data_IF_043883992286
#
_entry.id   IF_043883992286
#
_cell.length_a   1.000
_cell.length_b   1.000
_cell.length_c   1.000
_cell.angle_alpha   90.00
_cell.angle_beta   90.00
_cell.angle_gamma   90.00
#
_symmetry.space_group_name_H-M   'P 1'
#
loop_
_entity.id
_entity.type
_entity.pdbx_description
1 polymer ?
#
# COMPACT_ATOMS: atom_id res chain seq x y z
N UNK A 1 3.92 4.47 5.71
CA UNK A 1 5.56 4.55 6.55
C UNK A 1 5.62 6.56 6.11
N UNK A 2 5.54 6.83 4.81
CA UNK A 2 5.91 8.27 4.25
C UNK A 2 5.09 9.07 4.72
N UNK A 3 4.37 8.90 5.28
CA UNK A 3 3.10 9.93 5.70
C UNK A 3 3.53 10.23 7.34
N UNK A 4 4.09 9.25 8.13
CA UNK A 4 4.28 9.19 9.58
C UNK A 4 5.45 9.71 9.94
N UNK A 5 6.42 9.47 8.77
CA UNK A 5 8.21 10.02 9.02
C UNK A 5 7.63 11.88 8.59
N UNK A 6 6.72 12.09 7.61
CA UNK A 6 6.34 13.63 7.93
C UNK A 6 5.81 14.09 8.85
N UNK A 7 5.37 13.27 9.53
CA UNK A 7 4.70 14.39 10.97
C UNK A 7 5.88 13.81 11.95
N UNK A 8 6.46 12.70 11.98
CA UNK A 8 7.65 12.69 12.99
C UNK A 8 8.22 14.06 12.99
N UNK A 9 8.71 14.41 11.95
CA UNK A 9 9.56 15.96 11.43
C UNK A 9 8.83 17.08 11.40
N UNK A 10 7.94 16.86 11.16
CA UNK A 10 6.88 17.75 11.39
C UNK A 10 5.48 18.06 12.26
N UNK A 11 5.33 17.47 13.38
CA UNK A 11 3.96 17.10 13.88
C UNK A 11 2.38 18.16 13.62
N UNK A 12 3.23 19.36 13.07
CA UNK A 12 2.04 20.09 12.36
C UNK A 12 2.03 19.87 11.10
N UNK A 13 2.62 19.00 10.53
CA UNK A 13 1.90 18.61 8.77
C UNK A 13 1.06 18.11 8.87
N UNK A 14 0.14 18.64 7.34
CA UNK A 14 -1.12 18.07 7.55
C UNK A 14 -1.26 17.49 5.77
N UNK A 15 -0.63 15.82 6.32
CA UNK A 15 -0.72 14.57 5.68
C UNK A 15 -2.18 14.20 5.28
N UNK A 16 -1.99 13.67 4.29
CA UNK A 16 -4.05 13.28 3.53
C UNK A 16 -3.45 12.48 2.93
N UNK A 17 -4.10 11.13 3.35
CA UNK A 17 -4.05 10.04 2.70
C UNK A 17 -5.78 9.29 2.91
N UNK A 18 -5.82 8.50 1.59
CA UNK A 18 -6.50 8.37 0.92
C UNK A 18 -6.66 7.08 -0.06
N UNK A 19 -7.20 5.80 -0.23
CA UNK A 19 -7.57 5.51 -1.34
C UNK A 19 -8.03 5.89 -2.58
N UNK A 20 -7.36 5.65 -4.16
CA UNK A 20 -8.70 5.82 -4.84
C UNK A 20 -9.94 5.77 -5.24
N UNK A 21 -10.52 4.55 -4.68
CA UNK A 21 -12.14 4.37 -4.31
C UNK A 21 -12.81 5.40 -3.40
N UNK A 22 -12.29 5.59 -2.14
CA UNK A 22 -12.14 7.15 -1.62
C UNK A 22 -12.25 8.39 -2.26
N UNK A 23 -11.14 8.56 -2.89
CA UNK A 23 -11.36 9.53 -3.75
C UNK A 23 -12.72 9.81 -4.59
N UNK A 24 -12.69 8.86 -5.54
CA UNK A 24 -14.02 8.58 -5.75
C UNK A 24 -15.85 8.88 -5.59
N UNK A 25 -15.55 7.78 -4.28
CA UNK A 25 -16.83 8.07 -3.78
C UNK A 25 -16.82 9.34 -2.91
N UNK A 26 -16.12 10.48 -2.27
CA UNK A 26 -16.22 11.36 -1.86
C UNK A 26 -16.20 12.80 -2.98
N UNK A 27 -15.81 12.57 -4.33
CA UNK A 27 -16.27 13.41 -5.30
C UNK A 27 -17.49 13.14 -6.33
N UNK A 28 -18.21 11.93 -5.97
CA UNK A 28 -19.78 11.56 -6.47
C UNK A 28 -20.66 12.18 -5.35
N UNK A 29 -20.03 11.71 -4.10
CA UNK A 29 -20.87 12.68 -2.69
C UNK A 29 -20.97 13.76 -2.82
N UNK A 30 -20.04 14.55 -3.22
CA UNK A 30 -19.94 15.89 -3.26
C UNK A 30 -20.52 17.04 -4.82
N UNK A 31 -20.52 16.13 -5.53
CA UNK A 31 -21.27 15.82 -6.95
C UNK A 31 -22.38 16.55 -6.47
N UNK A 32 -23.47 15.04 -5.64
CA UNK A 32 -25.14 15.12 -5.28
C UNK A 32 -25.23 16.28 -4.33
N UNK A 33 -24.41 16.44 -3.62
CA UNK A 33 -24.57 17.20 -2.28
C UNK A 33 -24.34 18.52 -2.35
N UNK A 34 -23.58 18.97 -4.06
CA UNK A 34 -23.60 20.45 -4.72
C UNK A 34 -22.11 21.28 -3.62
N UNK A 35 -21.91 20.28 -3.14
CA UNK A 35 -20.28 20.25 -2.26
C UNK A 35 -19.01 20.64 -2.91
N UNK A 36 -18.86 20.21 -4.35
CA UNK A 36 -17.87 20.43 -5.00
C UNK A 36 -16.94 21.38 -4.52
N UNK A 37 -16.83 23.03 -4.03
CA UNK A 37 -16.07 23.66 -4.45
C UNK A 37 -15.06 23.29 -2.48
N UNK A 38 -16.32 22.65 -1.44
CA UNK A 38 -15.70 21.67 -0.66
C UNK A 38 -14.45 21.00 -0.67
N UNK A 39 -15.20 19.99 -1.04
CA UNK A 39 -13.94 19.21 -2.11
C UNK A 39 -12.79 19.34 -2.19
N UNK A 40 -12.97 20.36 -3.23
CA UNK A 40 -11.63 21.05 -3.50
C UNK A 40 -10.89 21.45 -2.71
N UNK A 41 -11.25 22.39 -1.50
CA UNK A 41 -10.77 23.08 -0.51
C UNK A 41 -9.71 22.10 0.27
N UNK A 42 -10.41 20.88 0.24
CA UNK A 42 -9.76 19.86 1.44
C UNK A 42 -8.56 19.84 0.68
N UNK A 43 -7.96 19.58 -0.28
CA UNK A 43 -6.80 19.13 -0.55
C UNK A 43 -6.12 20.12 -0.66
N UNK A 44 -6.04 21.22 -1.26
CA UNK A 44 -5.52 22.30 -1.44
C UNK A 44 -4.68 22.95 0.32
N UNK A 45 -5.58 22.14 1.29
CA UNK A 45 -5.01 22.57 2.60
C UNK A 45 -4.38 21.72 3.19
N UNK A 46 -4.00 20.75 2.41
CA UNK A 46 -2.79 19.76 2.74
C UNK A 46 -0.95 19.86 2.46
N UNK A 47 -0.33 19.40 2.90
CA UNK A 47 1.42 19.92 3.07
C UNK A 47 1.89 18.47 2.35
N UNK A 48 0.75 17.11 2.21
CA UNK A 48 1.09 15.93 1.62
C UNK A 48 -0.12 15.37 1.06
N UNK A 49 -0.41 15.04 -0.35
CA UNK A 49 -1.25 13.81 -0.53
C UNK A 49 -0.77 12.46 -1.05
N UNK A 50 -1.51 11.54 0.03
CA UNK A 50 -0.70 10.17 -0.39
C UNK A 50 -2.43 9.53 -1.11
N UNK A 51 -2.41 8.72 -2.07
CA UNK A 51 -3.11 8.34 -2.65
C UNK A 51 -2.93 6.71 -3.08
N UNK A 52 -3.14 5.67 -2.30
CA UNK A 52 -3.59 4.43 -2.73
C UNK A 52 -4.06 4.19 -3.99
N UNK A 53 -3.02 3.00 -4.65
CA UNK A 53 -4.21 1.96 -5.68
C UNK A 53 -4.52 2.82 -6.81
N UNK A 54 -4.24 3.91 -7.51
CA UNK A 54 -4.02 5.08 -8.74
C UNK A 54 -5.20 4.48 -10.22
N UNK A 55 -4.73 3.03 -10.14
CA UNK A 55 -5.07 2.34 -11.24
C UNK A 55 -6.59 1.77 -11.10
N UNK A 56 -7.40 2.13 -9.96
CA UNK A 56 -8.60 1.67 -9.90
C UNK A 56 -9.09 3.54 -10.48
N UNK A 57 -8.60 4.47 -11.10
CA UNK A 57 -9.25 5.42 -11.79
C UNK A 57 -9.54 5.40 -13.31
N UNK A 58 -8.89 4.32 -13.58
CA UNK A 58 -9.27 3.73 -14.81
C UNK A 58 -10.33 3.75 -15.25
N UNK A 59 -11.21 4.14 -16.65
CA UNK A 59 -12.45 4.37 -17.27
C UNK A 59 -13.15 5.47 -16.53
N UNK A 60 -12.69 5.85 -15.28
CA UNK A 60 -13.81 6.95 -14.44
C UNK A 60 -13.65 8.44 -15.22
N UNK A 61 -13.78 8.53 -16.38
CA UNK A 61 -13.64 10.01 -16.64
C UNK A 61 -13.62 10.64 -16.00
N UNK A 62 -14.56 10.76 -15.32
CA UNK A 62 -15.13 12.39 -14.43
C UNK A 62 -14.14 12.34 -13.63
N UNK A 63 -13.80 11.34 -12.93
CA UNK A 63 -12.74 10.87 -11.40
C UNK A 63 -11.23 11.43 -12.10
N UNK A 64 -11.15 11.03 -13.23
CA UNK A 64 -9.67 11.44 -13.95
C UNK A 64 -9.71 12.64 -13.88
N UNK A 65 -10.17 13.24 -15.16
CA UNK A 65 -10.68 14.72 -14.64
C UNK A 65 -10.47 15.51 -13.44
N UNK A 66 -10.99 15.41 -12.37
CA UNK A 66 -11.42 16.19 -11.60
C UNK A 66 -10.11 15.71 -10.29
N UNK A 67 -9.61 14.37 -10.28
CA UNK A 67 -8.09 14.16 -9.95
C UNK A 67 -6.92 15.28 -10.77
N UNK A 68 -7.06 15.29 -11.92
CA UNK A 68 -6.12 15.85 -12.56
C UNK A 68 -5.93 17.58 -12.61
N UNK A 69 -7.26 18.10 -11.94
CA UNK A 69 -6.69 19.35 -11.46
C UNK A 69 -6.74 19.43 -10.01
N UNK A 70 -6.81 18.33 -9.39
CA UNK A 70 -6.72 18.29 -8.08
C UNK A 70 -5.33 18.20 -7.81
N UNK A 71 -4.36 17.14 -9.18
CA UNK A 71 -3.04 17.37 -8.77
C UNK A 71 -1.97 18.08 -9.20
N UNK A 72 -3.09 19.11 -10.19
CA UNK A 72 -2.11 20.22 -10.40
C UNK A 72 -1.95 21.54 -9.32
N UNK A 73 -2.89 21.88 -8.66
CA UNK A 73 -3.58 22.28 -8.13
C UNK A 73 -2.29 22.67 -6.73
N UNK A 74 -1.97 20.94 -6.12
CA UNK A 74 -1.22 20.93 -5.68
C UNK A 74 -0.03 20.62 -6.24
N UNK A 75 0.46 20.56 -7.30
CA UNK A 75 1.80 20.78 -7.79
C UNK A 75 2.08 22.33 -8.17
N UNK A 76 1.22 23.02 -8.04
CA UNK A 76 2.08 23.94 -8.50
C UNK A 76 1.61 25.20 -6.90
N UNK A 77 0.97 24.33 -5.70
CA UNK A 77 1.56 24.83 -4.59
C UNK A 77 2.61 24.15 -4.10
N UNK A 78 3.92 23.25 -4.51
CA UNK A 78 4.59 22.48 -4.28
C UNK A 78 4.32 21.76 -2.93
N UNK A 79 2.94 21.50 -2.39
CA UNK A 79 2.69 20.07 -2.05
C UNK A 79 3.21 18.33 -2.32
N UNK A 80 3.41 18.16 -2.00
CA UNK A 80 4.40 16.70 -1.71
C UNK A 80 2.68 15.73 -2.37
N UNK A 81 2.94 15.27 -3.07
CA UNK A 81 2.15 13.93 -3.93
C UNK A 81 2.91 12.78 -4.11
N UNK A 82 2.30 11.57 -3.24
CA UNK A 82 2.96 10.22 -3.32
C UNK A 82 2.03 9.20 -3.86
N UNK A 83 2.03 8.39 -4.79
CA UNK A 83 0.91 7.37 -5.25
C UNK A 83 1.17 6.88 -5.34
N UNK A 84 0.35 5.80 -5.42
CA UNK A 84 0.89 3.72 -5.58
C UNK A 84 0.02 3.08 -6.75
N UNK A 85 0.48 2.89 -7.67
CA UNK A 85 0.26 1.83 -8.84
C UNK A 85 0.50 0.58 -9.06
N UNK A 86 -0.21 -0.55 -8.90
CA UNK A 86 0.02 -1.99 -8.90
C UNK A 86 0.99 -2.20 -10.35
N UNK A 87 0.55 -1.32 -11.23
CA UNK A 87 1.46 -1.33 -12.74
C UNK A 87 2.15 -0.46 -12.81
N UNK A 88 2.98 -0.22 -13.89
CA UNK A 88 3.47 1.25 -14.89
C UNK A 88 2.70 1.73 -15.02
N UNK A 89 2.62 3.41 -14.77
CA UNK A 89 1.35 4.12 -15.55
C UNK A 89 1.05 3.76 -16.43
N UNK A 90 2.16 3.92 -17.97
CA UNK A 90 2.41 3.63 -19.02
C UNK A 90 1.44 2.44 -19.60
N UNK A 91 1.02 1.31 -18.80
CA UNK A 91 0.44 -0.23 -18.33
C UNK A 91 -0.96 0.15 -18.01
N UNK A 92 -1.38 1.05 -17.83
CA UNK A 92 -2.72 1.05 -17.25
C UNK A 92 -3.59 1.53 -17.94
N UNK A 93 -4.07 0.13 -18.98
CA UNK A 93 -5.51 0.66 -19.50
C UNK A 93 -6.55 1.45 -18.94
N UNK A 94 -7.35 2.46 -19.80
CA UNK A 94 -8.37 3.49 -19.08
C UNK A 94 -7.98 4.72 -18.96
N UNK A 95 -6.70 4.47 -18.29
CA UNK A 95 -5.66 5.44 -18.01
C UNK A 95 -5.46 7.06 -18.71
N UNK A 96 -6.05 8.52 -18.40
CA UNK A 96 -5.74 8.70 -19.69
C UNK A 96 -4.35 9.67 -19.76
N UNK A 97 -3.95 9.98 -20.95
CA UNK A 97 -2.65 10.81 -21.45
C UNK A 97 -1.99 11.41 -20.63
N UNK A 98 -2.76 12.52 -20.37
CA UNK A 98 -2.13 13.56 -19.45
C UNK A 98 -2.10 13.00 -17.92
N UNK A 99 -2.66 11.94 -17.17
CA UNK A 99 -2.46 11.45 -15.79
C UNK A 99 -0.90 10.52 -16.43
N UNK A 100 -1.17 10.04 -17.22
CA UNK A 100 0.31 8.96 -17.45
C UNK A 100 1.72 9.36 -17.59
N UNK A 101 1.61 10.81 -18.48
CA UNK A 101 2.52 11.41 -18.61
C UNK A 101 2.98 12.21 -16.81
N UNK A 102 2.16 12.58 -16.02
CA UNK A 102 2.27 13.33 -14.66
C UNK A 102 2.80 12.26 -14.08
N UNK A 103 2.23 10.68 -14.10
CA UNK A 103 2.70 10.06 -13.02
C UNK A 103 4.19 9.43 -13.21
N UNK A 104 4.59 9.76 -13.94
CA UNK A 104 5.62 9.48 -15.40
C UNK A 104 7.02 10.40 -15.28
N UNK A 105 6.73 11.77 -15.10
CA UNK A 105 7.80 13.22 -14.57
C UNK A 105 8.21 13.50 -12.94
N UNK A 106 7.68 12.43 -12.21
CA UNK A 106 7.93 12.22 -10.84
C UNK A 106 9.18 11.17 -10.53
N UNK A 107 9.18 11.12 -9.69
CA UNK A 107 10.04 9.91 -8.77
C UNK A 107 9.24 8.44 -9.19
N UNK A 108 9.53 7.99 -10.10
CA UNK A 108 9.22 6.54 -9.91
C UNK A 108 10.14 5.46 -9.63
N UNK A 109 9.97 4.80 -9.08
CA UNK A 109 10.55 4.03 -8.35
C UNK A 109 9.58 2.33 -8.23
N UNK A 110 10.52 1.09 -8.76
CA UNK A 110 9.46 0.07 -8.99
C UNK A 110 9.82 -0.60 -7.51
N UNK A 111 8.92 -1.47 -6.79
CA UNK A 111 8.99 -2.59 -6.24
C UNK A 111 9.42 -4.31 -6.96
N UNK A 112 10.08 -4.34 -7.00
CA UNK A 112 10.04 -5.84 -7.00
C UNK A 112 10.25 -7.15 -5.92
N UNK A 113 9.40 -8.22 -6.58
CA UNK A 113 9.44 -9.33 -5.48
C UNK A 113 10.89 -9.47 -4.68
N UNK A 114 10.70 -9.43 -3.48
CA UNK A 114 11.99 -9.71 -2.69
C UNK A 114 12.49 -11.23 -3.12
N UNK A 115 13.90 -11.54 -3.09
CA UNK A 115 14.76 -12.26 -3.29
C UNK A 115 14.48 -13.52 -1.90
N UNK A 116 15.03 -14.74 -2.19
CA UNK A 116 14.89 -15.45 -1.25
C UNK A 116 15.43 -15.42 0.19
N UNK A 117 16.86 -14.56 0.57
CA UNK A 117 17.12 -14.00 1.56
C UNK A 117 16.18 -12.39 2.35
N UNK A 118 15.80 -12.05 1.43
CA UNK A 118 15.43 -10.70 1.60
C UNK A 118 13.93 -11.42 2.42
N UNK A 119 13.39 -12.78 1.60
CA UNK A 119 11.79 -13.30 2.08
C UNK A 119 11.98 -13.43 3.53
N UNK A 120 12.69 -14.70 3.88
CA UNK A 120 13.43 -14.96 5.31
C UNK A 120 13.89 -13.76 6.26
N UNK A 121 14.18 -13.10 5.46
CA UNK A 121 14.39 -11.67 6.67
C UNK A 121 13.30 -10.84 7.02
N UNK A 122 12.46 -10.37 5.98
CA UNK A 122 11.15 -9.87 6.44
C UNK A 122 10.42 -10.48 7.18
N UNK A 123 10.22 -12.12 7.01
CA UNK A 123 9.53 -13.24 8.03
C UNK A 123 10.22 -13.19 9.63
N UNK A 124 11.63 -12.94 9.19
CA UNK A 124 12.15 -12.81 11.10
C UNK A 124 11.89 -11.21 11.67
N UNK A 125 11.93 -10.59 10.79
CA UNK A 125 11.73 -8.85 11.64
C UNK A 125 10.03 -8.96 11.52
N UNK A 126 8.85 -9.38 10.99
CA UNK A 126 8.14 -9.39 11.33
C UNK A 126 7.58 -9.81 12.17
N UNK A 127 7.83 -11.18 12.82
CA UNK A 127 7.70 -12.37 13.85
C UNK A 127 8.06 -11.51 14.82
N UNK A 128 9.87 -11.07 15.19
CA UNK A 128 10.09 -9.77 16.31
C UNK A 128 9.01 -8.84 16.72
N UNK A 129 8.63 -7.72 15.67
CA UNK A 129 7.67 -6.65 15.52
C UNK A 129 6.20 -7.08 16.25
N UNK A 130 5.30 -8.59 15.84
CA UNK A 130 4.82 -9.21 16.44
C UNK A 130 5.15 -10.11 18.13
N UNK A 131 6.36 -10.11 18.59
CA UNK A 131 6.69 -10.82 19.41
C UNK A 131 6.34 -12.59 19.36
N UNK A 132 6.43 -12.71 18.53
CA UNK A 132 6.55 -14.33 18.02
C UNK A 132 7.84 -14.45 17.79
N UNK A 133 8.19 -15.71 18.43
CA UNK A 133 9.52 -16.58 18.62
C UNK A 133 9.49 -17.88 17.39
N UNK A 134 10.09 -17.58 16.45
CA UNK A 134 10.15 -18.29 15.64
C UNK A 134 11.93 -18.98 15.12
N UNK A 135 12.27 -19.76 14.98
CA UNK A 135 13.34 -20.51 14.45
C UNK A 135 13.52 -20.13 12.93
N UNK A 136 14.84 -19.75 12.53
CA UNK A 136 15.01 -19.22 11.40
C UNK A 136 15.12 -20.07 10.28
N UNK A 137 14.97 -21.64 10.73
CA UNK A 137 14.35 -22.99 9.91
C UNK A 137 13.32 -22.28 9.67
N UNK A 138 11.84 -22.33 10.07
CA UNK A 138 10.72 -21.54 9.68
C UNK A 138 10.60 -20.74 8.61
N UNK A 139 11.45 -19.43 9.40
CA UNK A 139 11.24 -18.55 8.58
C UNK A 139 12.08 -18.70 7.20
N UNK A 140 13.01 -19.92 7.02
CA UNK A 140 13.50 -20.55 5.32
C UNK A 140 12.52 -20.89 5.01
N UNK A 141 11.79 -21.97 5.89
CA UNK A 141 10.69 -22.98 5.14
C UNK A 141 9.63 -22.01 4.44
N UNK A 142 8.99 -21.19 5.40
CA UNK A 142 8.24 -19.95 4.73
C UNK A 142 8.79 -18.78 3.38
N UNK A 143 10.19 -18.30 3.47
CA UNK A 143 10.79 -17.98 2.84
C UNK A 143 10.43 -18.62 1.43
N UNK A 144 11.18 -20.04 1.25
CA UNK A 144 11.36 -21.03 0.46
C UNK A 144 9.83 -21.41 -0.73
N UNK A 145 8.99 -21.56 0.19
CA UNK A 145 7.71 -21.63 -0.20
C UNK A 145 6.22 -20.75 -0.89
N UNK A 146 6.46 -19.32 -0.10
CA UNK A 146 6.10 -18.43 -0.46
C UNK A 146 6.75 -17.41 -1.31
N UNK A 147 6.86 -17.52 -2.60
CA UNK A 147 7.24 -16.67 -3.59
C UNK A 147 6.81 -15.65 -4.33
N UNK A 148 5.36 -15.32 -4.40
CA UNK A 148 4.14 -14.32 -4.81
C UNK A 148 4.52 -13.05 -4.01
N UNK A 149 4.25 -12.78 -2.58
CA UNK A 149 4.53 -11.57 -2.37
C UNK A 149 4.12 -11.79 -1.17
N UNK A 150 4.79 -10.26 -0.02
CA UNK A 150 5.14 -9.89 1.18
C UNK A 150 3.93 -10.36 1.93
N UNK A 151 2.84 -9.79 1.44
CA UNK A 151 1.29 -10.32 2.13
C UNK A 151 1.48 -11.72 2.31
N UNK A 152 1.45 -12.66 1.77
CA UNK A 152 1.46 -14.08 1.57
C UNK A 152 2.57 -14.49 3.18
N UNK A 153 3.59 -13.84 2.83
CA UNK A 153 4.66 -13.82 4.18
C UNK A 153 3.76 -13.79 5.58
N UNK A 154 3.47 -12.43 5.53
CA UNK A 154 2.84 -12.25 6.94
C UNK A 154 1.53 -13.00 7.16
N UNK A 155 0.79 -13.76 5.97
CA UNK A 155 0.06 -14.58 6.28
C UNK A 155 0.43 -15.61 6.98
N UNK A 156 1.20 -16.19 6.35
CA UNK A 156 1.94 -17.52 6.75
C UNK A 156 1.97 -17.41 8.20
N UNK A 157 3.14 -16.38 8.73
CA UNK A 157 3.14 -15.91 10.21
C UNK A 157 2.31 -15.65 11.06
N UNK A 158 1.30 -14.94 10.47
CA UNK A 158 0.02 -14.69 11.49
C UNK A 158 -0.68 -15.73 11.58
N UNK A 159 -0.69 -16.88 10.18
CA UNK A 159 -1.86 -17.96 10.83
C UNK A 159 -0.65 -18.80 11.88
N UNK A 160 0.28 -18.94 11.86
CA UNK A 160 1.64 -20.07 13.01
C UNK A 160 1.57 -19.35 14.02
N UNK A 161 1.13 -17.87 14.21
CA UNK A 161 1.50 -17.25 15.70
C UNK A 161 0.13 -17.14 15.73
N UNK A 162 -0.93 -17.23 15.52
CA UNK A 162 -2.13 -17.31 15.98
C UNK A 162 -2.23 -19.20 16.57
N UNK A 163 -2.08 -19.73 15.84
CA UNK A 163 -2.35 -21.35 15.91
C UNK A 163 -1.42 -21.53 16.92
N UNK A 164 -0.23 -21.13 17.32
CA UNK A 164 0.43 -21.35 18.27
C UNK A 164 0.33 -20.94 19.62
N UNK A 165 -0.63 -19.94 19.55
CA UNK A 165 -1.11 -19.11 20.59
C UNK A 165 -2.32 -19.99 21.16
N UNK A 166 -3.05 -20.26 20.30
CA UNK A 166 -4.31 -20.89 20.59
C UNK A 166 -4.18 -22.66 21.32
N UNK A 167 -3.08 -23.46 20.39
CA UNK A 167 -2.42 -24.54 21.01
C UNK A 167 -1.44 -24.40 22.54
N UNK A 168 -1.08 -23.55 22.78
CA UNK A 168 0.02 -23.14 23.98
C UNK A 168 1.60 -24.08 23.24
N UNK A 169 1.59 -24.55 21.57
CA UNK A 169 2.89 -25.03 21.24
C UNK A 169 3.68 -24.24 20.54
N UNK A 170 4.96 -24.55 20.85
CA UNK A 170 6.01 -23.98 20.32
C UNK A 170 5.91 -24.18 18.66
N UNK A 171 6.16 -22.90 18.20
CA UNK A 171 6.35 -23.06 16.23
C UNK A 171 7.76 -23.56 16.19
N UNK A 172 7.33 -24.94 15.39
CA UNK A 172 8.56 -25.78 15.06
C UNK A 172 8.66 -26.03 13.16
N UNK A 173 9.35 -26.20 12.83
CA UNK A 173 9.52 -26.55 11.59
C UNK A 173 8.04 -27.77 10.79
N UNK A 174 7.90 -28.93 12.28
CA UNK A 174 6.89 -29.53 12.22
C UNK A 174 5.60 -29.07 12.18
N UNK A 175 5.62 -28.34 13.16
CA UNK A 175 4.41 -27.32 13.38
C UNK A 175 3.58 -26.67 12.19
N UNK A 176 4.88 -25.91 11.57
CA UNK A 176 5.18 -24.95 10.76
C UNK A 176 4.23 -25.81 9.24
N UNK A 177 5.00 -26.83 9.16
CA UNK A 177 4.41 -28.01 7.89
C UNK A 177 3.08 -28.33 7.85
N UNK A 178 2.71 -28.90 9.43
CA UNK A 178 1.25 -28.99 10.00
C UNK A 178 0.22 -27.91 9.66
N UNK A 179 0.65 -26.47 9.96
CA UNK A 179 -0.34 -25.51 10.22
C UNK A 179 -0.25 -25.13 8.92
N UNK A 180 0.53 -24.63 8.09
CA UNK A 180 0.77 -24.37 6.94
C UNK A 180 0.45 -25.05 5.62
N UNK A 181 -0.25 -26.27 5.92
CA UNK A 181 -0.30 -27.54 4.64
C UNK A 181 -1.15 -27.25 3.68
N UNK A 182 -1.82 -26.54 3.85
CA UNK A 182 -3.08 -25.88 2.23
C UNK A 182 -2.40 -24.48 1.62
N UNK A 183 -1.52 -23.81 2.40
CA UNK A 183 -0.78 -22.73 1.84
C UNK A 183 0.89 -22.74 1.15
N UNK A 184 0.87 -24.33 1.63
CA UNK A 184 2.37 -24.72 1.10
C UNK A 184 1.80 -25.62 -0.51
N UNK A 185 0.78 -26.03 -0.32
CA UNK A 185 0.40 -26.90 -1.96
C UNK A 185 1.17 -26.10 -3.39
#
# INVERSE_FOLDING_TARGET
AAGNAMREQNPNARVMYLRSEQFFSAMIRALQEKTMDQFKRQFQQVDALLIDDIQFFAGKDRTQEEFFHTFNALFDGRQQIILTCDRYPREVEGLEPRLKSRLAWGLSVAIDPPDFETRAAIVLAKARERGAEIPDEVAFLIAKKMRSNVRDLEGALNTLAARANFTGRAITTEFAQETLRDLLR
#
